data_IF_199113211328
#
_entry.id   IF_199113211328
#
_cell.length_a   1.000
_cell.length_b   1.000
_cell.length_c   1.000
_cell.angle_alpha   90.00
_cell.angle_beta   90.00
_cell.angle_gamma   90.00
#
_symmetry.space_group_name_H-M   'P 1'
#
loop_
_entity.id
_entity.type
_entity.pdbx_description
1 polymer ?
#
# COMPACT_ATOMS: atom_id res chain seq x y z
N UNK A 1 34.09 -31.30 -9.09
CA UNK A 1 34.69 -30.04 -8.34
C UNK A 1 33.31 -30.11 -7.21
N UNK A 2 33.84 -30.95 -6.07
CA UNK A 2 32.65 -31.10 -4.31
C UNK A 2 33.50 -30.18 -3.74
N UNK A 3 32.41 -29.14 -3.08
CA UNK A 3 32.52 -28.28 -1.65
C UNK A 3 31.31 -28.79 -0.69
N UNK A 4 31.33 -29.34 0.48
CA UNK A 4 30.83 -29.48 1.17
C UNK A 4 31.71 -28.66 2.38
N UNK A 5 30.77 -27.51 3.07
CA UNK A 5 30.97 -26.76 4.36
C UNK A 5 30.26 -27.09 5.21
N UNK A 6 30.01 -27.73 6.13
CA UNK A 6 30.88 -28.17 7.56
C UNK A 6 29.90 -27.25 8.67
N UNK A 7 29.05 -27.61 9.37
CA UNK A 7 28.64 -26.91 10.44
C UNK A 7 29.13 -27.52 11.98
N UNK A 8 28.97 -26.92 12.87
CA UNK A 8 29.24 -27.22 14.72
C UNK A 8 28.63 -26.09 15.41
N UNK A 9 27.79 -25.97 16.68
CA UNK A 9 28.59 -26.74 17.71
C UNK A 9 26.84 -27.65 18.31
N UNK A 10 27.17 -28.76 18.93
CA UNK A 10 26.55 -29.17 19.81
C UNK A 10 27.38 -29.26 20.91
N UNK A 11 27.23 -30.19 22.21
CA UNK A 11 27.92 -30.10 23.27
C UNK A 11 26.78 -30.27 24.23
N UNK A 12 26.71 -31.44 25.12
CA UNK A 12 27.65 -32.19 25.38
C UNK A 12 26.57 -33.95 25.88
N UNK A 13 27.43 -35.11 25.08
CA UNK A 13 27.55 -36.18 25.73
C UNK A 13 28.15 -36.37 27.08
N UNK A 14 27.96 -37.28 28.48
CA UNK A 14 27.61 -38.40 28.29
C UNK A 14 27.22 -38.83 29.81
N UNK A 15 26.64 -39.91 30.14
CA UNK A 15 27.02 -40.56 31.82
C UNK A 15 25.84 -41.53 31.54
N UNK A 16 25.76 -42.59 31.15
CA UNK A 16 24.97 -43.48 31.16
C UNK A 16 24.32 -44.58 32.72
N UNK A 17 23.61 -45.11 33.01
CA UNK A 17 23.40 -46.35 34.04
C UNK A 17 23.74 -45.67 35.27
N UNK A 18 22.12 -45.92 36.35
CA UNK A 18 22.41 -47.11 37.15
C UNK A 18 20.82 -46.73 37.75
N UNK A 19 20.17 -47.63 38.09
CA UNK A 19 18.79 -47.89 38.13
C UNK A 19 19.14 -47.69 39.89
N UNK A 20 17.69 -46.79 40.80
CA UNK A 20 17.71 -47.50 42.21
C UNK A 20 16.43 -46.18 42.58
N UNK A 21 15.72 -46.15 42.90
CA UNK A 21 15.51 -45.38 44.13
C UNK A 21 15.56 -45.85 45.47
N UNK A 22 15.56 -45.69 46.46
CA UNK A 22 14.98 -43.92 47.19
C UNK A 22 15.93 -43.57 48.10
N UNK A 23 15.09 -42.07 48.40
CA UNK A 23 15.77 -40.71 49.53
C UNK A 23 16.58 -40.35 50.07
N UNK A 24 16.09 -38.85 50.00
CA UNK A 24 17.15 -37.66 50.83
C UNK A 24 17.74 -37.02 50.64
N UNK A 25 18.02 -35.97 50.06
CA UNK A 25 18.54 -34.80 50.46
C UNK A 25 18.34 -33.81 49.86
N UNK A 26 17.59 -32.55 50.28
CA UNK A 26 17.55 -31.46 49.95
C UNK A 26 18.69 -30.55 49.10
N UNK A 27 19.05 -29.58 47.50
CA UNK A 27 19.23 -28.29 48.11
C UNK A 27 18.53 -27.05 48.35
N UNK A 28 18.56 -25.87 47.64
CA UNK A 28 18.06 -24.78 48.55
C UNK A 28 17.58 -23.71 48.15
N UNK A 29 16.77 -23.03 49.13
CA UNK A 29 16.06 -22.17 48.65
C UNK A 29 16.32 -20.75 47.76
N UNK A 30 15.70 -20.15 47.24
CA UNK A 30 15.72 -19.01 46.83
C UNK A 30 13.82 -18.77 46.69
N UNK A 31 13.12 -18.02 46.90
CA UNK A 31 11.89 -16.51 46.97
C UNK A 31 10.71 -17.60 46.51
N UNK A 32 9.95 -17.52 47.38
CA UNK A 32 8.41 -17.48 47.94
C UNK A 32 7.89 -16.61 46.99
N UNK A 33 6.77 -17.75 46.08
CA UNK A 33 5.42 -17.34 46.15
C UNK A 33 4.52 -16.57 46.53
N UNK A 34 3.60 -15.82 46.91
CA UNK A 34 2.60 -15.51 47.10
C UNK A 34 2.01 -15.01 46.49
N UNK A 35 0.73 -15.59 46.49
CA UNK A 35 -0.58 -15.71 45.58
C UNK A 35 -1.61 -14.59 46.47
N UNK A 36 -2.07 -13.32 45.31
CA UNK A 36 -2.78 -12.57 45.91
C UNK A 36 -4.06 -12.35 45.17
N UNK A 37 -5.33 -12.91 45.03
CA UNK A 37 -6.34 -12.88 44.28
C UNK A 37 -6.64 -11.08 44.04
N UNK A 38 -6.63 -10.67 42.75
CA UNK A 38 -7.67 -9.54 42.69
C UNK A 38 -8.33 -9.75 41.23
N UNK A 39 -10.10 -10.25 41.17
CA UNK A 39 -10.81 -10.69 40.49
C UNK A 39 -10.93 -9.28 39.68
N UNK A 40 -10.98 -8.73 38.55
CA UNK A 40 -10.72 -8.39 37.54
C UNK A 40 -11.54 -8.38 36.06
N UNK A 41 -12.34 -9.26 35.91
CA UNK A 41 -12.41 -9.65 34.02
C UNK A 41 -11.91 -8.44 33.79
N UNK A 42 -10.88 -8.12 32.52
CA UNK A 42 -10.60 -7.03 31.95
C UNK A 42 -11.30 -7.35 30.54
N UNK A 43 -12.52 -7.53 30.98
CA UNK A 43 -13.62 -6.46 29.66
C UNK A 43 -13.09 -6.08 28.76
N UNK A 44 -12.26 -6.57 27.56
CA UNK A 44 -12.14 -5.92 26.14
C UNK A 44 -13.07 -5.67 26.14
N UNK A 45 -13.85 -4.20 25.99
CA UNK A 45 -14.92 -3.66 25.12
C UNK A 45 -14.21 -3.55 24.05
N UNK A 46 -14.32 -4.31 22.97
CA UNK A 46 -14.36 -3.90 21.37
C UNK A 46 -15.40 -3.14 21.39
N UNK A 47 -14.86 -2.29 21.57
CA UNK A 47 -16.11 -1.25 20.29
C UNK A 47 -16.13 -1.38 19.23
N UNK A 48 -17.32 -1.78 18.49
CA UNK A 48 -16.97 -1.82 17.32
C UNK A 48 -16.58 -0.43 16.92
N UNK A 49 -15.67 -0.56 15.96
CA UNK A 49 -15.10 0.19 15.30
C UNK A 49 -16.71 1.26 14.83
N UNK A 50 -16.94 2.28 14.64
CA UNK A 50 -18.18 3.09 14.27
C UNK A 50 -18.06 3.60 13.00
N UNK A 51 -18.31 2.84 12.04
CA UNK A 51 -18.36 2.58 10.58
C UNK A 51 -18.82 4.27 10.54
N UNK A 52 -17.94 5.39 10.01
CA UNK A 52 -18.70 6.20 10.06
C UNK A 52 -19.96 5.86 8.95
N UNK A 53 -21.17 6.45 9.25
CA UNK A 53 -22.05 6.58 8.60
C UNK A 53 -22.05 7.09 7.04
N UNK A 54 -22.64 6.93 6.19
CA UNK A 54 -22.42 6.74 4.36
C UNK A 54 -22.61 8.01 4.64
N UNK A 55 -23.17 8.77 4.98
CA UNK A 55 -23.54 10.42 5.34
C UNK A 55 -22.58 11.03 5.77
N UNK A 56 -21.76 10.53 6.93
CA UNK A 56 -20.99 11.37 7.65
C UNK A 56 -19.49 11.01 6.51
N UNK A 57 -19.15 10.09 5.46
CA UNK A 57 -18.31 10.12 4.60
C UNK A 57 -18.59 10.70 3.39
N UNK A 58 -19.93 11.00 2.72
CA UNK A 58 -20.15 12.50 1.93
C UNK A 58 -20.31 13.68 2.30
N UNK A 59 -20.38 13.35 3.87
CA UNK A 59 -19.86 15.09 4.47
C UNK A 59 -18.82 15.77 4.01
N UNK A 60 -17.59 14.19 4.70
CA UNK A 60 -16.31 15.05 4.76
C UNK A 60 -15.92 15.07 3.20
N UNK A 61 -16.77 14.76 1.81
CA UNK A 61 -15.85 14.44 0.51
C UNK A 61 -17.12 16.05 0.42
N UNK A 62 -18.16 16.32 0.86
CA UNK A 62 -18.71 17.50 0.32
C UNK A 62 -18.81 18.31 1.36
N UNK A 63 -18.17 19.31 2.23
CA UNK A 63 -18.59 20.04 3.32
C UNK A 63 -19.43 21.01 3.00
N UNK A 64 -19.50 21.65 2.02
CA UNK A 64 -20.11 22.60 1.71
C UNK A 64 -22.01 22.41 1.54
N UNK A 65 -21.67 21.16 1.09
CA UNK A 65 -23.53 20.70 1.16
C UNK A 65 -24.18 20.06 1.91
N UNK A 66 -25.40 20.63 2.13
CA UNK A 66 -26.41 20.05 3.31
C UNK A 66 -26.93 18.75 3.07
N UNK A 67 -27.02 18.14 4.78
CA UNK A 67 -27.10 16.82 4.90
C UNK A 67 -28.39 16.27 4.37
N UNK A 68 -28.94 17.14 4.18
CA UNK A 68 -30.58 16.31 3.69
C UNK A 68 -30.37 16.27 1.57
N UNK A 69 -29.43 16.90 1.49
CA UNK A 69 -28.86 16.79 0.15
C UNK A 69 -28.64 15.27 -0.20
N UNK A 70 -27.11 14.94 0.64
CA UNK A 70 -26.59 14.02 0.98
C UNK A 70 -27.61 12.71 1.17
N UNK A 71 -28.55 12.83 2.01
CA UNK A 71 -29.09 11.97 2.88
C UNK A 71 -30.03 11.20 0.93
N UNK A 72 -30.85 12.51 0.84
CA UNK A 72 -31.75 12.14 -0.10
C UNK A 72 -30.65 11.52 -1.44
N UNK A 73 -29.73 12.14 -1.95
CA UNK A 73 -29.23 11.50 -3.12
C UNK A 73 -28.35 9.56 -2.80
N UNK A 74 -27.95 9.78 -1.47
CA UNK A 74 -27.77 8.14 -0.52
C UNK A 74 -29.49 7.34 -0.61
N UNK A 75 -30.44 8.01 -0.76
CA UNK A 75 -31.53 7.31 -1.09
C UNK A 75 -31.97 6.88 -2.03
N UNK A 76 -31.78 7.75 -3.18
CA UNK A 76 -32.19 7.83 -4.61
C UNK A 76 -31.04 6.92 -5.40
N UNK A 77 -29.71 6.60 -4.55
CA UNK A 77 -28.31 5.83 -5.08
C UNK A 77 -28.84 4.25 -4.52
N UNK A 78 -30.04 3.95 -3.62
CA UNK A 78 -30.23 3.24 -3.09
C UNK A 78 -28.90 2.51 -1.67
N UNK A 79 -28.39 3.47 -1.71
CA UNK A 79 -26.99 3.49 -0.75
C UNK A 79 -25.80 2.45 -0.63
N UNK A 80 -25.32 2.92 -2.20
CA UNK A 80 -24.41 2.94 -3.01
C UNK A 80 -23.74 3.94 -2.96
N UNK A 81 -22.58 4.03 -2.19
CA UNK A 81 -21.63 5.12 -1.80
C UNK A 81 -20.87 6.49 -3.50
N UNK A 82 -20.92 5.33 -4.44
CA UNK A 82 -20.06 5.59 -5.43
C UNK A 82 -21.27 6.12 -6.16
N UNK A 83 -22.66 5.46 -6.41
CA UNK A 83 -23.24 6.33 -7.40
C UNK A 83 -24.13 7.81 -6.81
N UNK A 84 -23.91 7.90 -5.23
CA UNK A 84 -24.30 9.13 -4.05
C UNK A 84 -23.27 9.87 -4.72
N UNK A 85 -21.97 9.59 -5.06
CA UNK A 85 -20.90 10.70 -4.93
C UNK A 85 -21.17 11.10 -6.94
N UNK A 86 -21.17 10.14 -7.38
CA UNK A 86 -21.54 10.66 -9.12
C UNK A 86 -22.75 11.70 -8.74
N UNK A 87 -23.77 11.33 -8.15
CA UNK A 87 -25.11 12.08 -8.76
C UNK A 87 -24.81 13.77 -8.08
N UNK A 88 -24.04 13.63 -7.26
CA UNK A 88 -23.93 14.86 -6.22
C UNK A 88 -22.99 15.61 -6.24
N UNK A 89 -21.37 15.00 -7.52
CA UNK A 89 -20.73 15.92 -8.34
C UNK A 89 -21.67 16.16 -9.71
N UNK A 90 -22.49 15.98 -10.42
CA UNK A 90 -23.57 16.26 -11.54
C UNK A 90 -24.25 17.20 -10.79
N UNK A 91 -25.22 17.30 -9.89
CA UNK A 91 -25.67 18.19 -9.50
C UNK A 91 -24.95 20.10 -8.85
N UNK A 92 -23.52 19.50 -8.65
CA UNK A 92 -22.58 20.39 -8.67
C UNK A 92 -21.68 21.33 -9.57
N UNK A 93 -22.00 20.50 -10.44
CA UNK A 93 -21.50 20.79 -12.42
C UNK A 93 -23.25 21.28 -13.16
N UNK A 94 -23.88 20.63 -12.86
CA UNK A 94 -24.99 21.43 -13.18
C UNK A 94 -25.81 22.77 -12.99
N UNK A 95 -25.22 23.09 -11.71
CA UNK A 95 -25.62 24.18 -10.65
C UNK A 95 -24.30 25.37 -11.32
N UNK A 96 -23.25 24.89 -11.68
CA UNK A 96 -21.78 25.74 -12.19
C UNK A 96 -22.58 25.96 -13.91
N UNK A 97 -23.00 24.95 -14.29
CA UNK A 97 -23.62 24.99 -15.99
C UNK A 97 -25.08 26.08 -16.47
N UNK A 98 -25.54 26.14 -15.15
CA UNK A 98 -26.46 27.24 -15.21
C UNK A 98 -26.24 28.59 -15.08
N UNK A 99 -24.92 28.82 -14.62
CA UNK A 99 -24.60 29.98 -13.96
C UNK A 99 -23.92 30.35 -15.42
N UNK A 100 -23.66 29.69 -16.57
CA UNK A 100 -22.60 29.81 -18.20
C UNK A 100 -24.27 29.58 -18.98
N UNK A 101 -25.55 30.20 -19.05
CA UNK A 101 -26.22 30.07 -20.05
C UNK A 101 -25.54 30.93 -21.35
N UNK A 102 -24.71 30.89 -21.75
CA UNK A 102 -25.04 31.99 -23.46
C UNK A 102 -23.95 31.45 -24.26
N UNK A 103 -24.35 31.03 -25.46
CA UNK A 103 -23.20 30.75 -26.97
C UNK A 103 -23.11 29.29 -27.05
N UNK A 104 -24.51 28.63 -27.60
CA UNK A 104 -23.74 27.02 -28.37
C UNK A 104 -23.62 27.13 -29.61
N UNK A 105 -23.08 25.78 -30.13
CA UNK A 105 -22.29 25.55 -30.88
C UNK A 105 -21.33 26.49 -32.13
N UNK A 106 -20.56 25.89 -33.11
CA UNK A 106 -21.23 24.67 -34.25
C UNK A 106 -19.56 24.32 -34.42
N UNK A 107 -19.17 23.42 -35.54
CA UNK A 107 -18.63 22.43 -35.70
C UNK A 107 -17.89 23.40 -37.40
N UNK A 108 -16.75 23.00 -37.63
CA UNK A 108 -16.13 22.61 -38.76
C UNK A 108 -14.64 23.08 -39.06
N UNK A 109 -14.29 21.63 -40.09
CA UNK A 109 -12.72 21.66 -40.13
C UNK A 109 -12.23 22.70 -41.43
N UNK A 110 -11.10 22.88 -41.96
CA UNK A 110 -10.08 22.72 -43.16
C UNK A 110 -9.69 24.01 -43.33
N UNK A 111 -7.98 23.97 -43.20
CA UNK A 111 -6.62 23.77 -43.73
C UNK A 111 -6.41 25.20 -44.92
N UNK A 112 -5.08 25.12 -45.33
CA UNK A 112 -4.80 25.63 -46.33
C UNK A 112 -5.06 27.36 -46.94
N UNK A 113 -3.30 27.77 -46.62
CA UNK A 113 -3.22 29.02 -47.02
C UNK A 113 -2.79 29.80 -48.58
N UNK A 114 -2.21 30.66 -48.37
CA UNK A 114 -1.99 31.23 -49.83
C UNK A 114 -1.63 32.70 -49.17
N UNK A 115 -0.08 33.17 -49.31
CA UNK A 115 0.18 34.71 -49.91
C UNK A 115 -0.48 35.58 -50.71
N UNK A 116 -0.75 37.45 -50.87
CA UNK A 116 0.31 37.59 -51.30
C UNK A 116 0.87 38.96 -51.17
N UNK A 117 2.82 39.07 -51.01
CA UNK A 117 2.57 40.31 -51.68
C UNK A 117 2.56 42.04 -50.98
N UNK A 118 3.90 42.47 -50.17
CA UNK A 118 4.53 43.29 -50.53
C UNK A 118 3.68 44.65 -50.48
N UNK A 119 3.74 45.22 -49.19
CA UNK A 119 3.58 47.43 -48.93
C UNK A 119 4.68 47.41 -47.97
N UNK A 120 5.97 47.83 -48.63
CA UNK A 120 6.94 48.79 -47.73
C UNK A 120 6.22 49.79 -46.95
N UNK A 121 6.57 50.21 -45.83
CA UNK A 121 6.56 51.16 -45.06
C UNK A 121 7.19 51.52 -44.04
N UNK A 122 7.95 52.30 -43.68
CA UNK A 122 9.19 52.52 -42.62
C UNK A 122 9.11 52.09 -41.34
N UNK A 123 10.00 51.66 -40.97
CA UNK A 123 10.01 51.32 -39.12
C UNK A 123 10.41 52.61 -38.34
N UNK A 124 8.91 52.84 -38.05
CA UNK A 124 8.73 53.79 -36.96
C UNK A 124 9.36 53.28 -35.96
N UNK A 125 10.54 54.11 -35.74
CA UNK A 125 11.23 53.87 -34.06
C UNK A 125 10.21 54.43 -33.01
N UNK A 126 9.99 53.32 -32.42
CA UNK A 126 9.23 53.31 -30.90
C UNK A 126 10.85 53.07 -30.03
N UNK A 127 11.26 54.09 -29.41
CA UNK A 127 11.97 53.95 -28.64
C UNK A 127 11.99 53.32 -27.90
N UNK A 128 12.45 51.49 -28.02
CA UNK A 128 12.94 50.41 -27.23
C UNK A 128 13.73 50.82 -26.02
N UNK A 129 12.73 51.19 -24.95
CA UNK A 129 13.20 51.28 -23.82
C UNK A 129 13.52 49.96 -22.96
N UNK A 130 14.06 49.43 -23.83
CA UNK A 130 14.88 48.01 -23.22
C UNK A 130 15.96 48.02 -22.32
N UNK A 131 15.18 47.43 -20.92
CA UNK A 131 16.35 47.19 -19.99
C UNK A 131 16.93 48.27 -19.26
N UNK A 132 16.40 48.33 -18.39
CA UNK A 132 16.95 48.41 -16.94
C UNK A 132 15.52 48.81 -15.80
N UNK A 133 14.65 47.96 -15.80
CA UNK A 133 13.54 48.12 -15.14
C UNK A 133 14.28 47.96 -13.30
N UNK A 134 13.56 48.77 -12.45
CA UNK A 134 14.33 48.60 -11.30
C UNK A 134 13.74 47.65 -10.37
N UNK A 135 15.04 46.61 -10.01
CA UNK A 135 14.98 45.30 -9.29
C UNK A 135 14.09 45.12 -7.86
N UNK A 136 14.57 46.12 -7.53
CA UNK A 136 14.39 46.96 -5.64
C UNK A 136 13.37 47.93 -5.59
N UNK A 137 12.98 48.32 -4.20
CA UNK A 137 11.86 49.02 -4.25
C UNK A 137 12.38 50.70 -3.97
N UNK A 138 13.79 50.29 -3.34
CA UNK A 138 14.48 52.05 -3.43
C UNK A 138 14.75 52.32 -4.88
N UNK A 139 15.42 51.39 -5.22
CA UNK A 139 15.68 51.89 -7.19
C UNK A 139 14.25 52.50 -7.52
N UNK A 140 13.42 52.02 -7.64
CA UNK A 140 11.48 52.52 -8.06
C UNK A 140 11.57 53.94 -7.32
N UNK A 141 11.68 54.15 -5.82
CA UNK A 141 11.69 55.22 -5.21
C UNK A 141 12.62 56.31 -5.89
N UNK A 142 14.00 56.17 -5.59
CA UNK A 142 14.92 56.85 -6.57
C UNK A 142 14.90 57.50 -8.14
N UNK A 143 14.44 56.59 -8.89
CA UNK A 143 13.51 57.11 -10.65
C UNK A 143 12.48 57.76 -10.02
N UNK A 144 11.13 57.58 -9.27
CA UNK A 144 10.20 58.14 -8.91
C UNK A 144 11.01 59.58 -8.48
N UNK A 145 11.37 59.47 -8.22
CA UNK A 145 12.24 61.02 -7.34
C UNK A 145 12.73 61.64 -8.41
N UNK A 146 13.68 61.14 -9.09
CA UNK A 146 14.63 61.77 -10.31
C UNK A 146 13.43 62.08 -11.45
N UNK A 147 12.32 61.49 -11.81
CA UNK A 147 11.22 61.68 -12.90
C UNK A 147 10.50 63.09 -12.49
N UNK A 148 9.95 63.23 -11.43
CA UNK A 148 8.96 64.16 -10.58
C UNK A 148 10.44 65.81 -10.22
N UNK A 149 11.16 65.57 -10.23
CA UNK A 149 12.65 66.83 -9.75
C UNK A 149 12.79 66.91 -11.36
N UNK A 150 12.53 66.34 -12.28
CA UNK A 150 12.77 66.91 -13.80
C UNK A 150 11.37 67.31 -14.58
N UNK A 151 10.47 67.11 -13.41
CA UNK A 151 8.95 67.91 -14.27
C UNK A 151 8.76 69.31 -14.32
N UNK A 152 7.88 70.13 -15.54
CA UNK A 152 8.08 71.46 -15.79
C UNK A 152 7.09 71.66 -14.98
N UNK A 153 6.18 71.24 -15.33
CA UNK A 153 4.57 71.82 -14.47
C UNK A 153 4.16 70.83 -13.75
N UNK A 154 3.17 71.28 -12.85
CA UNK A 154 2.48 70.36 -12.28
C UNK A 154 1.65 69.06 -12.37
N UNK A 155 1.49 69.23 -14.17
CA UNK A 155 0.46 68.36 -15.17
C UNK A 155 1.99 67.26 -15.50
N UNK A 156 2.75 67.79 -15.67
CA UNK A 156 3.78 67.51 -16.13
C UNK A 156 4.43 66.06 -15.30
N UNK A 157 4.25 66.96 -14.15
CA UNK A 157 4.57 65.84 -12.92
C UNK A 157 3.72 64.68 -12.42
N UNK A 158 2.52 64.97 -12.83
CA UNK A 158 1.28 63.94 -12.79
C UNK A 158 1.68 62.69 -14.09
N UNK A 159 1.80 63.02 -14.84
CA UNK A 159 1.79 61.99 -16.32
C UNK A 159 3.15 61.29 -15.87
N UNK A 160 4.42 62.13 -15.48
CA UNK A 160 5.61 60.99 -15.20
C UNK A 160 5.29 60.32 -13.95
N UNK A 161 4.71 60.65 -12.96
CA UNK A 161 4.27 59.91 -11.99
C UNK A 161 3.39 58.58 -11.92
N UNK A 162 2.43 59.20 -12.70
CA UNK A 162 1.55 57.80 -13.50
C UNK A 162 2.36 57.10 -14.50
N UNK A 163 3.13 57.29 -15.28
CA UNK A 163 3.82 56.72 -15.80
C UNK A 163 4.87 55.26 -15.40
N UNK A 164 5.32 56.13 -14.14
CA UNK A 164 6.49 55.12 -13.68
C UNK A 164 5.48 54.28 -12.72
N UNK A 165 4.18 54.56 -12.02
CA UNK A 165 3.61 53.88 -11.35
C UNK A 165 2.94 52.29 -12.10
N UNK A 166 2.83 53.12 -13.58
CA UNK A 166 2.08 52.25 -14.43
C UNK A 166 3.69 50.93 -14.76
N UNK A 167 4.72 51.30 -15.28
CA UNK A 167 6.00 50.47 -15.23
C UNK A 167 5.97 49.72 -13.92
N UNK A 168 5.98 50.21 -12.85
CA UNK A 168 5.92 49.62 -11.37
C UNK A 168 4.81 48.07 -11.60
N UNK A 169 3.26 48.86 -11.54
CA UNK A 169 2.66 47.90 -11.79
C UNK A 169 2.99 46.55 -13.08
N UNK A 170 3.48 46.63 -13.90
CA UNK A 170 3.19 45.69 -14.72
C UNK A 170 4.60 45.09 -14.50
N UNK A 171 5.68 45.78 -13.72
CA UNK A 171 7.08 44.94 -13.26
C UNK A 171 6.41 43.61 -11.99
N UNK A 172 5.71 44.72 -10.93
CA UNK A 172 4.90 43.43 -10.02
C UNK A 172 4.33 42.35 -10.32
N UNK A 173 3.28 43.03 -11.62
CA UNK A 173 2.53 41.62 -12.07
C UNK A 173 3.27 40.72 -12.50
N UNK A 174 4.48 41.12 -13.43
CA UNK A 174 5.25 39.88 -14.29
C UNK A 174 5.85 39.14 -13.51
N UNK A 175 6.57 40.25 -12.44
CA UNK A 175 7.35 39.08 -10.96
C UNK A 175 6.41 38.11 -10.02
N UNK A 176 5.09 38.71 -9.77
CA UNK A 176 4.35 37.43 -9.34
C UNK A 176 3.76 36.47 -10.35
N UNK A 177 3.84 36.43 -11.72
CA UNK A 177 3.25 35.81 -12.60
C UNK A 177 4.49 34.60 -12.78
N UNK A 178 5.77 35.29 -12.97
CA UNK A 178 6.66 34.43 -12.92
C UNK A 178 7.18 33.43 -12.06
N UNK A 179 7.12 34.02 -10.79
CA UNK A 179 6.97 32.97 -9.11
C UNK A 179 5.85 31.91 -8.78
N UNK A 180 4.82 32.51 -8.84
CA UNK A 180 4.25 31.89 -9.32
C UNK A 180 4.01 30.82 -10.42
N UNK A 181 4.82 30.88 -11.45
CA UNK A 181 5.16 29.61 -12.11
C UNK A 181 6.29 28.94 -11.64
N UNK A 182 7.25 29.68 -11.53
CA UNK A 182 8.69 28.95 -10.50
C UNK A 182 7.95 27.80 -9.72
N UNK A 183 6.87 28.62 -8.54
CA UNK A 183 6.65 27.88 -7.39
C UNK A 183 5.53 26.72 -8.11
N UNK A 184 4.72 26.35 -8.87
CA UNK A 184 4.03 25.81 -9.63
C UNK A 184 4.77 24.28 -10.62
N UNK A 185 6.13 24.99 -10.97
CA UNK A 185 6.80 24.30 -11.80
C UNK A 185 8.04 23.10 -10.51
N UNK A 186 8.25 24.05 -9.34
CA UNK A 186 8.73 23.07 -8.28
C UNK A 186 7.77 22.72 -7.56
N UNK A 187 6.55 22.38 -7.33
CA UNK A 187 5.51 21.36 -6.95
C UNK A 187 5.75 20.33 -7.56
N UNK A 188 5.34 20.72 -8.82
CA UNK A 188 5.17 19.77 -10.36
C UNK A 188 6.20 18.97 -10.00
N UNK A 189 7.41 19.33 -10.24
CA UNK A 189 8.75 18.19 -10.13
C UNK A 189 8.63 17.53 -9.10
N UNK A 190 8.17 18.09 -7.71
CA UNK A 190 8.23 17.08 -6.50
C UNK A 190 6.94 16.18 -6.87
N UNK A 191 5.82 16.38 -7.04
CA UNK A 191 4.89 15.73 -6.98
C UNK A 191 5.09 14.45 -7.97
N UNK A 192 5.95 14.87 -9.27
CA UNK A 192 5.86 13.39 -10.20
C UNK A 192 7.20 12.67 -9.33
N UNK A 193 8.25 13.06 -8.57
CA UNK A 193 8.74 12.58 -8.17
C UNK A 193 8.12 11.24 -7.32
N UNK A 194 7.51 11.96 -6.51
CA UNK A 194 6.59 11.11 -5.52
C UNK A 194 5.83 10.28 -6.30
N UNK A 195 4.91 10.59 -7.65
CA UNK A 195 4.64 9.14 -7.97
C UNK A 195 5.10 8.52 -8.66
N UNK A 196 6.56 8.72 -9.21
CA UNK A 196 7.50 8.22 -9.26
C UNK A 196 8.11 7.34 -8.74
N UNK A 197 8.59 7.60 -7.41
CA UNK A 197 9.01 6.42 -6.52
C UNK A 197 7.88 5.29 -5.62
N UNK A 198 6.50 5.96 -5.80
CA UNK A 198 4.76 5.19 -5.11
C UNK A 198 5.28 4.22 -6.29
N UNK A 199 5.19 4.35 -7.81
CA UNK A 199 5.25 3.23 -8.60
C UNK A 199 5.93 2.17 -8.75
N UNK A 200 7.64 2.69 -8.62
CA UNK A 200 8.73 1.72 -7.95
C UNK A 200 8.14 0.67 -6.89
N UNK A 201 7.61 1.37 -5.68
CA UNK A 201 6.85 0.49 -4.73
C UNK A 201 6.04 -0.30 -5.03
N UNK A 202 5.65 0.08 -5.62
CA UNK A 202 3.74 -0.42 -6.32
C UNK A 202 4.25 -2.10 -7.20
N UNK A 203 5.59 -1.94 -8.14
CA UNK A 203 6.31 -2.81 -8.37
C UNK A 203 6.92 -3.96 -7.15
N UNK A 204 7.46 -3.36 -6.69
CA UNK A 204 8.16 -4.01 -5.55
C UNK A 204 6.91 -4.69 -4.63
N UNK A 205 6.50 -4.23 -4.35
CA UNK A 205 4.68 -4.64 -3.65
C UNK A 205 4.22 -5.81 -4.44
N UNK A 206 3.66 -5.65 -5.69
CA UNK A 206 3.56 -6.42 -6.34
C UNK A 206 4.07 -8.00 -6.70
N UNK A 207 5.56 -7.89 -6.53
CA UNK A 207 6.79 -8.63 -6.88
C UNK A 207 6.78 -9.93 -5.33
N UNK A 208 6.68 -8.70 -4.19
CA UNK A 208 6.53 -9.39 -2.98
C UNK A 208 5.23 -10.26 -2.61
N UNK A 209 3.81 -9.54 -3.16
CA UNK A 209 2.75 -10.54 -3.41
C UNK A 209 2.70 -12.11 -4.13
N UNK A 210 3.39 -11.99 -5.31
CA UNK A 210 3.77 -12.87 -5.93
C UNK A 210 4.38 -13.60 -5.48
N UNK A 211 5.60 -13.54 -5.06
CA UNK A 211 6.37 -14.30 -4.29
C UNK A 211 5.68 -15.45 -3.21
N UNK A 212 4.99 -14.29 -2.26
CA UNK A 212 4.40 -14.92 -1.03
C UNK A 212 3.21 -15.79 -1.57
N UNK A 213 2.55 -15.71 -2.26
CA UNK A 213 1.24 -16.44 -3.39
C UNK A 213 1.92 -17.68 -3.47
N UNK A 214 3.24 -17.34 -4.60
CA UNK A 214 3.85 -18.99 -4.64
C UNK A 214 4.57 -20.35 -3.26
N UNK A 215 5.00 -19.56 -2.11
CA UNK A 215 5.46 -19.92 -1.27
C UNK A 215 3.71 -21.02 -0.56
N UNK A 216 2.99 -19.61 -0.64
CA UNK A 216 1.81 -20.51 -0.08
C UNK A 216 1.16 -21.58 -0.71
N UNK A 217 1.00 -21.24 -1.88
CA UNK A 217 0.81 -22.64 -2.99
C UNK A 217 1.65 -24.21 -2.38
N UNK A 218 2.69 -23.73 -2.27
CA UNK A 218 3.68 -24.92 -2.38
C UNK A 218 3.55 -25.56 -1.24
N UNK A 219 3.49 -24.57 0.30
CA UNK A 219 3.17 -25.12 1.46
C UNK A 219 1.45 -25.78 1.42
N UNK A 220 0.50 -25.16 0.44
CA UNK A 220 -0.62 -26.26 1.08
C UNK A 220 -0.47 -27.58 -0.38
N UNK A 221 0.18 -27.43 -1.51
CA UNK A 221 0.69 -28.67 -1.67
C UNK A 221 1.41 -29.49 -1.02
N UNK A 222 2.41 -29.25 -0.34
CA UNK A 222 3.12 -30.20 1.32
C UNK A 222 2.37 -30.42 1.72
N UNK A 223 1.58 -29.97 2.11
CA UNK A 223 0.26 -30.09 2.94
C UNK A 223 -0.45 -31.54 3.01
N UNK A 224 -0.74 -31.07 1.41
CA UNK A 224 -1.70 -32.34 0.74
C UNK A 224 -0.99 -34.06 0.72
N UNK A 225 0.53 -33.78 0.52
CA UNK A 225 1.23 -34.88 0.24
C UNK A 225 1.52 -35.18 1.23
N UNK A 226 2.13 -34.76 2.70
CA UNK A 226 2.14 -34.79 4.24
C UNK A 226 0.81 -35.64 4.60
N UNK A 227 -0.75 -35.00 4.26
CA UNK A 227 -1.73 -36.25 4.57
C UNK A 227 -1.84 -37.14 4.13
N UNK A 228 -1.59 -37.72 2.91
CA UNK A 228 -1.06 -38.85 1.64
C UNK A 228 -0.05 -39.48 2.48
N UNK A 229 0.99 -39.10 3.05
CA UNK A 229 2.23 -40.27 3.39
C UNK A 229 1.53 -40.75 4.29
N UNK A 230 0.62 -39.69 5.67
CA UNK A 230 0.18 -40.35 6.62
C UNK A 230 -0.95 -41.20 6.70
N UNK A 231 -1.76 -41.22 5.69
CA UNK A 231 -2.47 -42.21 5.15
C UNK A 231 -1.92 -43.53 5.27
N UNK A 232 -0.58 -43.47 4.04
CA UNK A 232 -0.11 -44.70 3.59
C UNK A 232 0.45 -45.40 4.75
N UNK A 233 1.12 -44.70 5.71
CA UNK A 233 1.69 -45.18 6.80
C UNK A 233 0.45 -45.53 7.99
N UNK A 234 -0.56 -45.20 8.32
CA UNK A 234 -1.84 -45.99 8.93
C UNK A 234 -1.59 -47.22 7.75
N UNK A 235 -2.13 -47.23 6.57
CA UNK A 235 -2.20 -48.49 6.19
C UNK A 235 -1.05 -49.84 6.25
N UNK A 236 0.15 -49.11 6.21
CA UNK A 236 1.69 -50.34 6.20
C UNK A 236 1.40 -50.36 7.88
N UNK A 237 0.72 -49.56 8.57
CA UNK A 237 0.85 -50.36 9.98
C UNK A 237 -0.24 -51.16 10.35
N UNK A 238 -1.29 -51.28 9.49
CA UNK A 238 -2.21 -51.88 9.59
C UNK A 238 -2.16 -53.42 8.72
N UNK A 239 -1.49 -53.25 7.99
CA UNK A 239 -1.05 -54.49 7.14
C UNK A 239 -0.09 -55.20 7.93
N UNK A 240 0.91 -54.84 8.62
CA UNK A 240 2.02 -55.21 9.71
C UNK A 240 1.18 -55.54 10.65
N UNK A 241 0.09 -54.81 11.85
CA UNK A 241 -0.84 -55.61 12.71
C UNK A 241 -1.32 -57.13 12.30
N UNK A 242 -2.17 -56.86 11.14
CA UNK A 242 -2.73 -58.07 10.85
C UNK A 242 -1.62 -59.42 10.19
N UNK A 243 -0.48 -59.22 9.51
CA UNK A 243 0.44 -60.23 9.66
C UNK A 243 1.38 -60.93 10.85
N UNK A 244 1.24 -59.95 11.53
CA UNK A 244 1.76 -60.38 13.19
C UNK A 244 0.62 -61.20 13.53
N UNK A 245 -0.48 -60.42 13.46
CA UNK A 245 -1.99 -61.91 14.09
C UNK A 245 -1.58 -62.87 13.51
N UNK A 246 -1.89 -63.45 12.21
CA UNK A 246 -1.13 -64.20 11.07
C UNK A 246 -0.56 -65.49 11.67
N UNK A 247 0.96 -64.70 11.85
CA UNK A 247 2.17 -65.17 12.03
C UNK A 247 1.61 -65.75 13.58
N UNK A 248 1.16 -64.92 14.71
CA UNK A 248 0.64 -65.56 16.07
C UNK A 248 0.23 -67.09 15.95
N UNK A 249 -1.14 -66.68 15.02
CA UNK A 249 -2.22 -67.65 14.69
C UNK A 249 -1.69 -68.78 14.04
N UNK A 250 -0.96 -68.77 13.12
CA UNK A 250 0.43 -70.20 12.73
C UNK A 250 0.94 -70.47 13.60
N UNK A 251 1.83 -70.12 14.24
CA UNK A 251 2.47 -70.31 15.01
C UNK A 251 2.29 -71.10 16.43
N UNK A 252 0.95 -70.51 16.94
CA UNK A 252 0.25 -71.43 17.75
C UNK A 252 -0.56 -72.65 17.17
N UNK A 253 -1.26 -73.03 15.83
CA UNK A 253 -1.39 -74.17 15.36
C UNK A 253 -0.43 -75.04 15.07
N UNK A 254 0.34 -74.72 14.79
CA UNK A 254 2.20 -75.61 14.47
C UNK A 254 2.41 -76.04 15.65
N UNK A 255 2.52 -75.40 17.16
CA UNK A 255 2.75 -76.30 18.37
C UNK A 255 1.81 -77.31 18.63
N UNK A 256 0.43 -76.23 18.69
CA UNK A 256 -0.54 -77.89 18.72
C UNK A 256 -0.83 -78.56 18.43
N UNK A 257 -0.68 -78.88 16.64
CA UNK A 257 -0.24 -79.69 15.51
C UNK A 257 1.33 -80.94 16.25
N UNK A 258 2.06 -79.98 17.06
CA UNK A 258 3.23 -80.49 17.09
C UNK A 258 2.77 -81.69 18.58
N UNK A 259 1.96 -80.85 19.85
CA UNK A 259 2.21 -81.61 20.79
C UNK A 259 0.46 -83.17 20.57
N UNK A 260 0.04 -82.89 19.44
CA UNK A 260 -1.33 -83.80 19.29
C UNK A 260 -0.65 -84.72 18.15
N UNK A 261 0.57 -84.68 17.45
CA UNK A 261 1.17 -85.70 17.00
C UNK A 261 2.05 -86.64 18.34
N UNK A 262 1.32 -86.79 19.56
CA UNK A 262 2.17 -88.20 19.79
C UNK A 262 1.42 -88.74 19.34
N UNK A 263 2.18 -89.91 18.20
CA UNK A 263 2.01 -91.11 17.78
C UNK A 263 2.97 -91.70 18.73
N UNK A 264 2.11 -92.76 19.53
CA UNK A 264 3.31 -93.70 20.30
C UNK A 264 4.10 -94.65 19.56
N UNK A 265 5.38 -94.66 19.88
CA UNK A 265 6.29 -94.38 18.96
C UNK A 265 6.05 -96.37 18.47
N UNK A 266 6.24 -96.34 16.82
CA UNK A 266 6.39 -97.54 15.96
C UNK A 266 6.71 -96.64 14.64
N UNK A 267 7.77 -95.91 14.45
CA UNK A 267 8.65 -96.27 13.33
C UNK A 267 9.60 -97.29 12.97
N UNK A 268 8.95 -98.14 12.21
CA UNK A 268 10.24 -99.26 12.01
C UNK A 268 11.65 -98.84 11.54
N UNK A 269 12.35 -98.95 12.33
CA UNK A 269 13.92 -98.86 11.54
C UNK A 269 14.07 -100.32 10.46
N UNK A 270 14.13 -100.07 9.42
CA UNK A 270 15.07 -100.68 8.51
C UNK A 270 13.57 -101.57 7.42
N UNK A 271 13.53 -101.23 6.71
CA UNK A 271 13.49 -101.68 5.05
C UNK A 271 14.20 -101.25 3.56
N UNK A 272 14.54 -101.72 3.08
CA UNK A 272 15.32 -101.61 2.31
C UNK A 272 14.87 -100.80 0.79
#
# INVERSE_FOLDING_TARGET
MSAVVCGKRSFFEDIESAAASPASASPPVYKKFRCSSTTSPVRFTYSPPVYPSLVDQLKALFPDMGIQLLEKALEESGNDLDSAIKSLNELRLGYAKCDTGLAAEEYVSVEKGVTPTRGDSAPLKEPQIQNNLPADGAEWVDLFVREMMSATSIDDARLRAAHVLESLEKSISARASSEAAENFHKENVILKGQIEALIKDNVILKRAVSIQHERQKEYDERNQEVLQLKQLVSQYQEQLRTLEVNNYALTLHLHEAQQSNSIPGRFHPDIF
#
